data_IF_215069100806
#
_entry.id   IF_215069100806
#
_cell.length_a   1.000
_cell.length_b   1.000
_cell.length_c   1.000
_cell.angle_alpha   90.00
_cell.angle_beta   90.00
_cell.angle_gamma   90.00
#
_symmetry.space_group_name_H-M   'P 1'
#
loop_
_entity.id
_entity.type
_entity.pdbx_description
1 polymer ?
#
# COMPACT_ATOMS: atom_id res chain seq x y z
N UNK A 1 -17.10 4.91 2.20
CA UNK A 1 -15.98 5.05 3.31
C UNK A 1 -14.63 5.04 3.25
N UNK A 2 -14.25 6.14 4.58
CA UNK A 2 -13.14 6.63 4.52
C UNK A 2 -12.32 5.37 5.39
N UNK A 3 -11.62 4.67 4.83
CA UNK A 3 -10.48 4.32 5.98
C UNK A 3 -9.02 4.53 6.33
N UNK A 4 -9.39 4.91 7.29
CA UNK A 4 -7.67 5.01 7.83
C UNK A 4 -6.90 3.68 7.53
N UNK A 5 -6.22 3.71 6.66
CA UNK A 5 -5.77 1.92 6.56
C UNK A 5 -4.52 1.77 6.97
N UNK A 6 -3.98 1.51 7.91
CA UNK A 6 -2.54 0.69 8.35
C UNK A 6 -2.28 -0.40 7.08
N UNK A 7 -0.89 0.15 6.85
CA UNK A 7 -0.33 -0.87 6.25
C UNK A 7 -0.85 -2.22 6.19
N UNK A 8 -0.98 -3.15 7.00
CA UNK A 8 -1.75 -4.15 7.24
C UNK A 8 -3.17 -4.22 6.86
N UNK A 9 -3.69 -3.28 6.69
CA UNK A 9 -5.71 -3.31 6.25
C UNK A 9 -5.31 -3.07 5.01
N UNK A 10 -3.72 -2.24 4.20
CA UNK A 10 -4.08 -2.19 2.56
C UNK A 10 -4.34 -3.92 2.17
N UNK A 11 -3.48 -4.58 2.37
CA UNK A 11 -3.78 -5.87 1.82
C UNK A 11 -5.13 -6.78 1.95
N UNK A 12 -6.36 -6.23 2.78
CA UNK A 12 -7.11 -6.85 2.88
C UNK A 12 -8.35 -5.62 2.07
N UNK A 13 -8.08 -4.31 2.05
CA UNK A 13 -8.55 -3.84 1.18
C UNK A 13 -8.23 -4.40 -0.23
N UNK A 14 -7.00 -4.61 -0.75
CA UNK A 14 -7.10 -5.47 -2.16
C UNK A 14 -7.67 -6.57 -2.25
N UNK A 15 -7.67 -7.18 -1.18
CA UNK A 15 -8.26 -8.52 -1.01
C UNK A 15 -9.69 -8.75 -1.05
N UNK A 16 -10.43 -7.88 -0.68
CA UNK A 16 -12.18 -7.18 -0.96
C UNK A 16 -12.48 -6.97 -2.34
N UNK A 17 -11.32 -6.07 -3.00
CA UNK A 17 -11.62 -5.65 -4.42
C UNK A 17 -11.94 -6.93 -5.00
N UNK A 18 -10.51 -8.01 -4.98
CA UNK A 18 -11.11 -9.49 -5.47
C UNK A 18 -12.38 -10.23 -5.49
N UNK A 19 -12.76 -10.30 -4.48
CA UNK A 19 -14.15 -10.61 -4.02
C UNK A 19 -15.37 -10.02 -4.95
N UNK A 20 -15.21 -8.59 -5.19
CA UNK A 20 -16.29 -7.85 -6.46
C UNK A 20 -16.56 -8.10 -7.85
N UNK A 21 -14.97 -8.89 -7.87
CA UNK A 21 -14.40 -9.21 -9.42
C UNK A 21 -14.73 -10.83 -9.81
N UNK A 22 -15.46 -11.63 -8.76
CA UNK A 22 -14.86 -13.22 -8.96
C UNK A 22 -15.43 -13.45 -10.57
N UNK A 23 -15.76 -12.67 -11.37
CA UNK A 23 -16.29 -13.38 -12.78
C UNK A 23 -14.67 -13.48 -13.39
N UNK A 24 -13.95 -12.19 -13.25
CA UNK A 24 -12.62 -12.82 -13.74
C UNK A 24 -11.73 -13.47 -13.80
N UNK A 25 -10.82 -13.72 -14.77
CA UNK A 25 -9.70 -14.96 -14.94
C UNK A 25 -8.75 -14.44 -13.41
N UNK A 26 -8.46 -15.76 -12.77
CA UNK A 26 -7.72 -15.33 -11.77
C UNK A 26 -6.65 -15.00 -11.74
N UNK A 27 -6.02 -15.24 -12.51
CA UNK A 27 -4.70 -14.82 -13.02
C UNK A 27 -4.60 -13.33 -13.54
N UNK A 28 -5.76 -13.06 -14.01
CA UNK A 28 -5.66 -11.22 -14.42
C UNK A 28 -5.68 -10.61 -13.02
N UNK A 29 -6.35 -11.23 -12.52
CA UNK A 29 -6.91 -10.60 -11.26
C UNK A 29 -5.27 -10.21 -10.20
N UNK A 30 -4.57 -11.37 -9.85
CA UNK A 30 -3.66 -11.46 -9.64
C UNK A 30 -2.69 -10.66 -9.89
N UNK A 31 -2.26 -10.79 -10.97
CA UNK A 31 -1.41 -9.84 -12.11
C UNK A 31 -2.08 -8.90 -11.62
N UNK A 32 -2.98 -7.94 -11.19
CA UNK A 32 -3.27 -6.52 -11.71
C UNK A 32 -3.03 -6.65 -9.66
N UNK A 33 -3.46 -7.24 -8.64
CA UNK A 33 -3.17 -6.80 -7.27
C UNK A 33 -1.54 -6.83 -7.57
N UNK A 34 -0.52 -7.99 -7.65
CA UNK A 34 1.03 -7.55 -7.52
C UNK A 34 1.44 -6.20 -8.43
N UNK A 35 1.00 -6.16 -9.52
CA UNK A 35 1.54 -4.57 -10.20
C UNK A 35 0.82 -3.70 -8.84
N UNK A 36 -0.16 -3.72 -8.28
CA UNK A 36 -0.90 -2.37 -7.45
C UNK A 36 0.18 -2.72 -6.50
N UNK A 37 0.20 -3.66 -5.62
CA UNK A 37 1.43 -3.50 -5.01
C UNK A 37 2.50 -3.01 -4.89
N UNK A 38 3.60 -2.93 -5.67
CA UNK A 38 4.95 -2.65 -6.53
C UNK A 38 4.38 -1.21 -6.81
N UNK A 39 3.70 -0.92 -7.45
CA UNK A 39 3.07 0.44 -7.33
C UNK A 39 2.85 1.59 -5.74
N UNK A 40 2.18 0.93 -4.98
CA UNK A 40 2.00 1.31 -3.88
C UNK A 40 3.63 1.73 -3.37
N UNK A 41 4.07 0.62 -2.79
CA UNK A 41 5.39 0.32 -2.56
C UNK A 41 6.24 1.58 -3.55
N UNK A 42 6.42 2.13 -4.38
CA UNK A 42 7.13 2.66 -5.17
C UNK A 42 6.70 4.08 -4.97
N UNK A 43 5.03 4.85 -4.84
CA UNK A 43 4.86 5.63 -4.07
C UNK A 43 5.36 5.92 -2.52
N UNK A 44 5.35 5.08 -1.70
CA UNK A 44 5.63 5.35 -0.38
C UNK A 44 6.66 5.76 -0.90
N UNK A 45 7.65 4.76 -1.20
CA UNK A 45 9.20 5.74 -1.65
C UNK A 45 9.15 6.59 -2.34
N UNK A 46 8.51 6.98 -3.07
CA UNK A 46 8.91 8.13 -3.82
C UNK A 46 8.41 9.36 -2.67
N UNK A 47 7.14 9.37 -2.30
CA UNK A 47 6.98 10.40 -0.88
C UNK A 47 7.50 10.21 0.29
N UNK A 48 8.40 9.27 0.28
CA UNK A 48 8.88 9.38 2.12
C UNK A 48 9.73 10.28 2.16
N UNK A 49 9.61 11.04 3.49
CA UNK A 49 11.05 11.96 3.57
C UNK A 49 12.78 11.28 3.28
N UNK A 50 13.10 12.00 2.98
CA UNK A 50 14.72 11.94 2.21
C UNK A 50 15.70 12.29 3.24
N UNK A 51 16.12 11.54 4.36
CA UNK A 51 16.94 12.24 5.00
C UNK A 51 18.39 11.41 4.51
N UNK A 52 18.42 9.66 4.69
CA UNK A 52 19.75 9.37 4.51
C UNK A 52 18.91 8.10 3.34
N UNK A 53 18.07 8.16 2.62
CA UNK A 53 17.31 7.23 1.93
C UNK A 53 17.16 5.80 2.65
N UNK A 54 17.54 5.73 4.03
CA UNK A 54 17.27 4.19 4.41
C UNK A 54 15.84 4.06 4.68
N UNK A 55 15.17 5.18 5.35
CA UNK A 55 13.58 4.77 5.71
C UNK A 55 13.29 4.38 4.13
N UNK A 56 12.69 5.21 3.20
CA UNK A 56 13.01 5.04 1.92
C UNK A 56 12.65 3.82 1.56
N UNK A 57 13.94 3.12 1.26
CA UNK A 57 14.57 2.01 0.61
C UNK A 57 13.86 0.92 1.61
N UNK A 58 13.79 1.08 3.03
CA UNK A 58 12.88 0.03 3.46
C UNK A 58 11.83 -0.89 3.63
N UNK A 59 11.02 0.15 2.62
CA UNK A 59 9.66 -0.95 2.19
C UNK A 59 9.45 -2.19 1.26
N UNK A 60 9.14 -2.60 1.49
CA UNK A 60 8.83 -4.39 0.84
C UNK A 60 7.63 -4.61 0.41
N UNK A 61 7.20 -5.47 -0.56
CA UNK A 61 6.08 -6.13 -0.72
C UNK A 61 6.69 -7.72 -0.71
N UNK A 62 5.49 -8.36 0.54
CA UNK A 62 5.91 -10.29 0.20
C UNK A 62 4.44 -10.52 -0.27
N UNK A 63 4.17 -11.59 -0.56
CA UNK A 63 2.90 -12.69 -0.37
C UNK A 63 2.49 -13.07 0.54
N UNK A 64 1.78 -12.56 1.57
CA UNK A 64 1.46 -12.99 2.60
C UNK A 64 0.31 -14.66 2.62
N UNK A 65 -0.48 -14.41 1.71
CA UNK A 65 -1.03 -16.00 1.18
C UNK A 65 -1.40 -16.01 -0.43
N UNK A 66 -1.51 -17.10 -0.36
CA UNK A 66 -1.93 -17.42 -1.85
C UNK A 66 -2.64 -18.66 -2.09
N UNK A 67 -3.33 -18.96 -3.15
CA UNK A 67 -4.13 -19.93 -3.22
C UNK A 67 -4.40 -19.95 -4.85
N UNK A 68 -5.14 -20.62 -5.10
CA UNK A 68 -5.70 -20.80 -6.52
C UNK A 68 -6.95 -19.89 -6.85
N UNK A 69 -7.32 -19.14 -5.39
CA UNK A 69 -8.08 -18.35 -5.64
C UNK A 69 -7.93 -16.73 -4.91
N UNK A 70 -7.05 -16.98 -4.38
CA UNK A 70 -6.78 -15.91 -3.51
C UNK A 70 -5.14 -15.51 -3.61
N UNK A 71 -4.88 -13.95 -3.60
CA UNK A 71 -3.33 -13.33 -3.55
C UNK A 71 -3.84 -12.26 -2.32
N UNK A 72 -2.80 -12.50 -1.60
CA UNK A 72 -2.73 -11.36 -0.57
C UNK A 72 -1.37 -10.91 -0.49
N UNK A 73 -1.22 -9.59 -1.25
CA UNK A 73 0.06 -8.46 -1.07
C UNK A 73 0.45 -8.38 0.04
N UNK A 74 1.14 -8.00 0.77
CA UNK A 74 1.40 -6.69 1.77
C UNK A 74 2.66 -6.20 1.96
N UNK A 75 2.34 -4.82 1.15
CA UNK A 75 3.41 -3.91 1.77
C UNK A 75 3.89 -2.89 2.85
N UNK A 76 4.99 -2.96 3.30
CA UNK A 76 5.69 -3.16 4.64
C UNK A 76 6.61 -2.83 4.95
N UNK A 77 7.38 -2.07 5.82
CA UNK A 77 8.88 -2.03 6.30
C UNK A 77 9.34 -2.79 7.57
N UNK A 78 9.96 -3.77 7.40
CA UNK A 78 10.62 -4.68 8.31
C UNK A 78 11.32 -4.04 9.66
N UNK A 79 12.27 -3.14 9.30
CA UNK A 79 13.07 -2.62 10.04
C UNK A 79 12.70 -1.06 10.32
N UNK A 80 11.97 -0.40 9.48
CA UNK A 80 11.70 0.79 9.98
C UNK A 80 10.32 1.53 10.43
N UNK A 81 9.27 0.15 10.54
CA UNK A 81 7.79 0.40 10.29
C UNK A 81 7.78 1.19 11.92
N UNK A 82 8.21 1.74 13.03
CA UNK A 82 8.48 2.16 14.17
C UNK A 82 8.07 3.66 13.27
N UNK A 83 8.96 3.93 12.22
CA UNK A 83 8.95 5.60 12.11
C UNK A 83 7.89 5.59 11.28
N UNK A 84 7.40 4.93 10.53
CA UNK A 84 6.17 4.69 9.55
C UNK A 84 5.34 5.90 9.56
N UNK A 85 4.77 5.84 10.95
CA UNK A 85 3.73 6.31 12.12
C UNK A 85 4.05 7.87 12.12
N UNK A 86 5.58 7.87 12.72
CA UNK A 86 6.06 9.37 13.28
C UNK A 86 5.99 10.13 12.02
N UNK A 87 6.65 9.87 10.97
CA UNK A 87 6.66 10.24 9.85
C UNK A 87 5.47 10.72 8.95
N UNK A 88 4.80 10.08 9.08
CA UNK A 88 2.91 10.26 8.36
C UNK A 88 2.65 11.20 9.13
N UNK A 89 1.93 10.86 10.19
CA UNK A 89 1.24 11.73 10.80
C UNK A 89 2.16 12.99 11.56
N UNK A 90 3.68 13.15 12.08
CA UNK A 90 4.37 13.80 13.03
C UNK A 90 4.36 13.09 14.42
N UNK A 91 5.06 14.06 15.07
CA UNK A 91 5.12 13.61 16.70
C UNK A 91 5.41 14.64 17.11
N UNK A 92 5.19 14.52 18.57
CA UNK A 92 5.33 15.63 20.04
C UNK A 92 6.63 15.82 19.88
N UNK A 93 7.60 16.88 20.42
CA UNK A 93 8.74 17.77 20.15
C UNK A 93 9.46 17.29 21.80
N UNK A 94 10.57 17.11 22.50
CA UNK A 94 10.95 16.93 23.61
C UNK A 94 10.81 18.36 23.72
N UNK A 95 10.54 19.22 24.95
CA UNK A 95 10.38 20.27 25.09
C UNK A 95 9.48 21.40 24.99
N UNK A 96 8.67 21.06 23.88
CA UNK A 96 7.17 21.45 23.71
C UNK A 96 7.70 21.31 22.09
N UNK A 97 6.15 21.56 21.47
CA UNK A 97 5.73 21.75 20.08
C UNK A 97 5.45 20.58 19.26
N UNK A 98 5.58 20.70 17.95
CA UNK A 98 5.52 19.18 17.32
C UNK A 98 6.24 19.21 15.81
N UNK A 99 6.19 18.22 15.57
CA UNK A 99 7.06 18.30 14.61
C UNK A 99 6.33 17.77 13.69
N UNK A 100 5.77 18.48 11.96
CA UNK A 100 4.70 18.05 11.14
C UNK A 100 5.11 16.69 10.75
N UNK A 101 3.80 16.19 10.40
CA UNK A 101 4.08 14.96 9.53
C UNK A 101 4.00 14.91 7.88
N UNK A 102 4.49 14.30 7.12
CA UNK A 102 5.03 13.99 5.65
C UNK A 102 4.13 12.76 5.71
N UNK A 103 2.68 12.94 5.22
CA UNK A 103 1.90 12.11 4.11
C UNK A 103 2.65 11.25 2.96
N UNK A 104 2.83 10.44 3.33
CA UNK A 104 3.21 9.53 2.30
C UNK A 104 2.72 7.81 1.76
N UNK A 105 2.07 7.66 2.88
CA UNK A 105 1.62 6.34 2.72
C UNK A 105 -0.23 6.64 2.30
N UNK A 106 -0.67 7.50 2.53
CA UNK A 106 -2.09 7.72 2.78
C UNK A 106 -2.33 8.03 1.04
N UNK A 107 -1.24 8.87 0.39
CA UNK A 107 -1.35 8.83 -0.67
C UNK A 107 -1.22 7.83 -1.96
N UNK A 108 -0.07 7.38 -1.25
CA UNK A 108 0.28 6.06 -1.75
C UNK A 108 -0.75 5.11 -2.08
N UNK A 109 -1.54 4.85 -0.89
CA UNK A 109 -2.96 3.87 -0.81
C UNK A 109 -4.04 4.37 -1.84
N UNK A 110 -4.13 5.67 -2.01
CA UNK A 110 -4.93 6.04 -2.47
C UNK A 110 -5.06 6.12 -4.25
N UNK A 111 -3.74 6.27 -4.91
CA UNK A 111 -3.52 6.04 -6.14
C UNK A 111 -2.81 4.51 -6.46
N UNK A 112 -2.97 3.65 -5.47
CA UNK A 112 -3.01 2.10 -5.60
C UNK A 112 -4.31 1.52 -5.97
N UNK A 113 -5.44 1.98 -5.49
CA UNK A 113 -6.95 1.75 -4.91
C UNK A 113 -7.79 2.48 -6.83
N UNK A 114 -7.04 3.49 -6.93
CA UNK A 114 -7.22 4.22 -8.72
C UNK A 114 -6.59 3.10 -9.47
N UNK A 115 -5.33 2.55 -9.64
CA UNK A 115 -4.45 1.64 -10.00
C UNK A 115 -5.17 0.62 -10.26
N UNK A 116 -5.86 -0.43 -9.24
CA UNK A 116 -6.46 -1.65 -9.08
C UNK A 116 -7.64 -1.34 -9.96
N UNK A 117 -8.35 -0.46 -9.19
CA UNK A 117 -9.84 -0.10 -10.36
C UNK A 117 -9.75 -0.53 -11.83
N UNK A 118 -8.55 0.57 -12.39
CA UNK A 118 -8.45 1.03 -13.55
C UNK A 118 -7.93 -0.52 -14.19
N UNK A 119 -7.07 -1.48 -13.44
CA UNK A 119 -6.60 -2.59 -14.03
C UNK A 119 -7.79 -3.63 -14.02
N UNK A 120 -8.68 -3.84 -12.96
CA UNK A 120 -9.63 -4.27 -13.14
C UNK A 120 -10.89 -4.08 -14.10
N UNK A 121 -11.19 -2.76 -14.68
CA UNK A 121 -12.04 -1.86 -15.03
C UNK A 121 -11.54 -2.97 -17.15
N UNK A 122 -9.79 -2.57 -17.40
CA UNK A 122 -9.77 -3.35 -18.53
C UNK A 122 -9.74 -4.45 -18.71
N UNK A 123 -9.81 -5.20 -17.63
CA UNK A 123 -9.74 -6.99 -17.60
C UNK A 123 -10.93 -7.19 -18.00
N UNK A 124 -12.27 -6.89 -17.25
CA UNK A 124 -13.41 -6.47 -17.97
C UNK A 124 -13.84 -6.64 -19.43
N UNK A 125 -13.56 -5.55 -20.03
CA UNK A 125 -13.23 -5.18 -21.20
C UNK A 125 -12.66 -5.81 -22.02
N UNK A 126 -11.90 -6.38 -21.83
CA UNK A 126 -11.31 -7.51 -22.37
C UNK A 126 -9.98 -7.23 -22.79
#
# INVERSE_FOLDING_TARGET
MSRNCSIDELADVINEGLKEYADLSVSQVKSAVRKTARTVRGEIEFGAPVRTGQYAKSWKVKTTEENSQKLVQTVYSPTRYMLAHLLEKGHAKRGGGRVAGKPHIAPAEAAGVKQLESLIEKALKG
#
